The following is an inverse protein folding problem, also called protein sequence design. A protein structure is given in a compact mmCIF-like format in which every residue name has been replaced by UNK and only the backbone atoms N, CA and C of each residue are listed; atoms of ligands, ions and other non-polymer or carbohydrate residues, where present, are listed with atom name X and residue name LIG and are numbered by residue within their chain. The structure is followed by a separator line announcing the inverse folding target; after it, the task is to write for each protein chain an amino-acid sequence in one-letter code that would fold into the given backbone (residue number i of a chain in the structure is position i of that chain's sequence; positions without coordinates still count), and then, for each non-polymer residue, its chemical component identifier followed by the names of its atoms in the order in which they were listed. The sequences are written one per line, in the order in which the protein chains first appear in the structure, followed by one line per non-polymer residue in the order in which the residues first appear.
data_IF_242065768710
#
_entry.id   IF_242065768710
#
_cell.length_a   1.000
_cell.length_b   1.000
_cell.length_c   1.000
_cell.angle_alpha   90.00
_cell.angle_beta   90.00
_cell.angle_gamma   90.00
#
_symmetry.space_group_name_H-M   'P 1'
#
loop_
_entity.id
_entity.type
_entity.pdbx_description
1 polymer ?
#
# COMPACT_ATOMS: atom_id res chain seq x y z
N UNK A 1 15.07 -7.05 -11.02
CA UNK A 1 15.38 -5.62 -10.59
C UNK A 1 14.31 -4.64 -11.67
N UNK A 2 13.86 -4.22 -10.76
CA UNK A 2 12.76 -2.82 -12.03
C UNK A 2 13.48 -1.40 -11.42
N UNK A 3 13.96 -1.33 -10.42
CA UNK A 3 14.43 0.22 -10.57
C UNK A 3 14.96 0.61 -11.74
N UNK A 4 15.82 -0.12 -12.44
CA UNK A 4 16.65 0.00 -13.58
C UNK A 4 15.43 0.15 -14.82
N UNK A 5 14.56 -0.35 -14.51
CA UNK A 5 13.10 -0.26 -15.80
C UNK A 5 12.60 1.57 -15.65
N UNK A 6 12.50 1.56 -13.93
CA UNK A 6 11.73 2.72 -13.78
C UNK A 6 12.48 3.87 -13.82
N UNK A 7 13.77 3.64 -14.48
CA UNK A 7 14.87 4.88 -14.41
C UNK A 7 14.43 5.41 -16.31
N UNK A 8 14.91 4.31 -16.78
CA UNK A 8 14.83 3.94 -17.84
C UNK A 8 13.57 4.57 -18.82
N UNK A 9 12.17 4.57 -17.93
CA UNK A 9 10.99 5.11 -18.92
C UNK A 9 10.47 6.14 -17.99
N UNK A 10 11.04 6.55 -17.13
CA UNK A 10 10.62 7.94 -16.45
C UNK A 10 10.00 7.85 -15.15
N UNK A 11 9.76 6.48 -14.80
CA UNK A 11 8.84 6.21 -13.85
C UNK A 11 9.50 5.93 -12.40
N UNK A 12 9.14 6.27 -11.38
CA UNK A 12 9.25 6.74 -10.16
C UNK A 12 9.33 4.89 -9.17
N UNK A 13 10.55 4.47 -8.79
CA UNK A 13 10.74 3.15 -7.95
C UNK A 13 10.61 3.47 -6.35
N UNK A 14 9.73 2.83 -5.52
CA UNK A 14 9.53 3.11 -4.25
C UNK A 14 9.30 1.62 -3.46
N UNK A 15 10.26 0.88 -2.96
CA UNK A 15 10.14 0.28 -1.62
C UNK A 15 9.40 0.41 -0.70
N UNK A 16 8.51 -0.13 -0.17
CA UNK A 16 8.09 -0.33 1.19
C UNK A 16 8.17 -1.59 2.03
N UNK A 17 8.11 -1.81 3.24
CA UNK A 17 8.05 -2.72 4.33
C UNK A 17 7.29 -3.56 4.19
N UNK A 18 7.16 -5.09 3.99
CA UNK A 18 6.64 -6.14 3.30
C UNK A 18 5.63 -6.29 4.42
N UNK A 19 5.64 -5.59 6.03
CA UNK A 19 5.50 -6.63 7.01
C UNK A 19 4.27 -6.27 6.92
N UNK A 20 2.81 -7.39 7.07
CA UNK A 20 1.35 -7.51 7.51
C UNK A 20 0.78 -7.17 6.00
N UNK A 21 1.52 -6.88 5.07
CA UNK A 21 0.49 -6.60 3.36
C UNK A 21 -0.17 -7.90 3.38
N UNK A 22 -0.24 -8.98 3.67
CA UNK A 22 -0.67 -10.05 3.46
C UNK A 22 -2.11 -10.29 4.78
N UNK A 23 -1.82 -9.21 5.99
CA UNK A 23 -2.26 -9.76 7.14
C UNK A 23 -3.26 -9.15 6.85
N UNK A 24 -2.92 -7.94 6.51
CA UNK A 24 -4.07 -6.52 6.91
C UNK A 24 -5.31 -6.46 6.13
N UNK A 25 -6.62 -6.48 6.44
CA UNK A 25 -7.97 -6.24 5.64
C UNK A 25 -7.77 -4.69 5.52
N UNK A 26 -7.79 -4.42 3.79
CA UNK A 26 -7.70 -3.23 2.92
C UNK A 26 -8.89 -2.19 3.49
N UNK A 27 -9.95 -2.84 3.95
CA UNK A 27 -10.43 -2.45 3.84
C UNK A 27 -11.22 -1.16 5.07
N UNK A 28 -10.67 -2.47 6.55
CA UNK A 28 -10.78 -2.09 7.94
C UNK A 28 -9.80 -2.02 8.48
N UNK A 29 -8.60 -2.29 8.12
CA UNK A 29 -7.51 -1.39 8.56
C UNK A 29 -7.09 -3.14 9.76
N UNK A 30 -7.82 -3.92 10.06
CA UNK A 30 -8.00 -5.03 10.78
C UNK A 30 -6.95 -6.03 10.57
N UNK A 31 -5.75 -6.75 11.19
CA UNK A 31 -4.34 -7.33 10.94
C UNK A 31 -4.95 -8.96 11.57
N UNK A 32 -5.10 -9.68 10.77
CA UNK A 32 -5.71 -11.07 10.98
C UNK A 32 -3.95 -11.82 11.93
N UNK A 33 -4.15 -12.35 12.56
CA UNK A 33 -3.17 -12.82 13.68
C UNK A 33 -3.20 -11.80 14.56
N UNK A 34 -3.83 -11.11 15.34
CA UNK A 34 -4.30 -10.29 16.51
C UNK A 34 -5.51 -10.37 17.11
N UNK A 35 -5.75 -10.01 18.27
CA UNK A 35 -6.79 -10.35 19.27
C UNK A 35 -7.95 -11.30 18.98
N UNK A 36 -6.96 -12.72 19.28
CA UNK A 36 -7.24 -13.51 19.18
C UNK A 36 -7.75 -14.71 17.98
N UNK A 37 -7.55 -14.23 16.57
CA UNK A 37 -7.38 -14.52 15.87
C UNK A 37 -6.51 -14.95 14.69
N UNK A 38 -6.84 -16.09 14.11
CA UNK A 38 -5.84 -17.09 13.81
C UNK A 38 -4.97 -16.45 12.52
N UNK A 39 -3.32 -16.18 11.98
CA UNK A 39 -2.89 -15.73 11.25
C UNK A 39 -3.22 -16.44 9.99
N UNK A 40 -3.05 -15.65 8.81
CA UNK A 40 -3.44 -16.37 7.45
C UNK A 40 -1.93 -16.83 7.25
N UNK A 41 -2.18 -18.00 6.51
CA UNK A 41 -0.89 -19.21 6.02
C UNK A 41 -1.19 -18.81 4.62
N UNK A 42 0.33 -19.44 4.18
CA UNK A 42 0.27 -19.36 2.33
C UNK A 42 -0.89 -19.95 1.82
N UNK A 43 -1.33 -21.03 2.61
CA UNK A 43 -2.62 -21.91 1.56
C UNK A 43 -4.06 -20.79 1.72
N UNK A 44 -3.91 -19.76 2.77
CA UNK A 44 -4.92 -19.40 2.75
C UNK A 44 -4.82 -17.91 1.45
N UNK A 45 -5.35 -18.38 -0.01
CA UNK A 45 -5.32 -17.80 -1.10
C UNK A 45 -6.53 -16.88 -0.75
N UNK A 46 -7.64 -17.19 -0.35
CA UNK A 46 -8.79 -16.65 -0.12
C UNK A 46 -9.31 -16.52 1.57
N UNK A 47 -10.02 -15.51 2.04
CA UNK A 47 -10.33 -15.42 3.22
C UNK A 47 -11.05 -14.12 3.81
N UNK A 48 -12.14 -14.51 4.54
CA UNK A 48 -13.28 -13.79 5.08
C UNK A 48 -12.56 -12.51 6.16
N UNK A 49 -12.30 -11.53 6.22
CA UNK A 49 -12.11 -10.49 7.49
C UNK A 49 -12.55 -10.97 8.74
N UNK A 50 -12.59 -11.21 9.54
CA UNK A 50 -12.97 -11.72 10.63
C UNK A 50 -14.04 -10.02 11.69
N UNK A 51 -13.29 -8.90 11.15
CA UNK A 51 -14.20 -7.59 11.71
C UNK A 51 -14.54 -6.69 10.76
N UNK A 52 -14.50 -6.51 9.62
CA UNK A 52 -15.80 -6.11 8.95
C UNK A 52 -16.20 -6.60 7.26
N UNK A 53 -16.18 -8.22 7.78
CA UNK A 53 -16.98 -9.29 6.52
C UNK A 53 -16.57 -9.31 5.02
N UNK A 54 -15.63 -8.52 4.55
CA UNK A 54 -15.35 -8.21 3.81
C UNK A 54 -14.75 -9.79 2.90
N UNK A 55 -14.42 -10.18 1.85
CA UNK A 55 -14.08 -11.41 1.39
C UNK A 55 -13.05 -10.72 0.56
N UNK A 56 -11.81 -11.08 0.58
CA UNK A 56 -10.67 -11.10 -0.05
C UNK A 56 -10.11 -11.99 -1.05
N UNK A 57 -9.09 -11.57 -1.80
CA UNK A 57 -8.28 -12.58 -2.65
C UNK A 57 -6.75 -12.45 -2.05
N UNK A 58 -6.06 -12.90 -1.46
CA UNK A 58 -4.60 -12.88 -1.12
C UNK A 58 -4.21 -11.72 -1.50
N UNK A 59 -3.65 -11.83 -3.18
CA UNK A 59 -2.87 -10.91 -3.43
C UNK A 59 -3.31 -9.54 -3.62
N UNK A 60 -4.29 -9.69 -4.61
CA UNK A 60 -5.10 -8.64 -4.66
C UNK A 60 -5.61 -7.20 -3.37
N UNK A 61 -5.65 -7.97 -1.93
CA UNK A 61 -5.90 -7.33 -1.30
C UNK A 61 -4.25 -6.86 -0.51
N UNK A 62 -3.08 -7.73 -1.12
CA UNK A 62 -1.33 -7.38 -0.68
C UNK A 62 -1.07 -6.08 -1.74
N UNK A 63 -1.36 -6.25 -3.07
CA UNK A 63 -1.38 -5.22 -3.36
C UNK A 63 -2.32 -3.66 -3.13
N UNK A 64 -3.21 -3.59 -2.54
CA UNK A 64 -3.74 -2.43 -2.06
C UNK A 64 -3.08 -2.13 -1.05
N UNK A 65 -2.81 -2.80 -0.02
CA UNK A 65 -1.94 -2.47 1.21
C UNK A 65 -0.64 -2.08 0.86
N UNK A 66 0.36 -2.33 0.07
CA UNK A 66 1.28 -2.21 -0.82
C UNK A 66 0.85 -0.73 -1.14
N UNK A 67 0.49 -0.36 -2.15
CA UNK A 67 0.13 1.02 -2.52
C UNK A 67 -0.16 2.33 -1.67
N UNK A 68 -1.16 1.69 -0.10
CA UNK A 68 -1.15 2.75 0.37
C UNK A 68 0.00 2.61 0.98
N UNK A 69 0.88 2.05 1.62
CA UNK A 69 2.42 2.34 1.96
C UNK A 69 3.06 2.52 0.88
N UNK A 70 2.99 2.72 0.04
CA UNK A 70 3.66 3.48 -1.24
C UNK A 70 2.89 5.06 -1.35
N UNK A 71 1.71 5.44 -1.00
CA UNK A 71 1.33 6.40 -1.47
C UNK A 71 1.74 6.86 0.06
N UNK A 72 1.28 6.48 1.30
CA UNK A 72 1.91 7.13 2.31
C UNK A 72 3.35 7.59 2.57
N UNK A 73 4.32 6.90 2.12
CA UNK A 73 5.80 6.78 1.46
C UNK A 73 6.09 8.56 1.02
N UNK A 74 5.03 8.12 0.00
CA UNK A 74 5.63 9.45 -1.16
C UNK A 74 5.32 10.77 -0.61
N UNK A 75 3.80 10.77 0.36
CA UNK A 75 3.53 11.92 0.83
C UNK A 75 4.69 12.18 2.18
N UNK A 76 5.25 11.73 2.84
CA UNK A 76 5.97 11.97 3.85
C UNK A 76 7.26 12.48 3.32
N UNK A 77 7.75 12.67 1.96
CA UNK A 77 8.83 12.83 1.41
C UNK A 77 8.65 14.15 0.24
N UNK A 78 7.53 14.51 0.87
CA UNK A 78 7.18 16.41 0.32
C UNK A 78 7.54 17.21 1.26
N UNK A 79 8.01 18.09 1.13
CA UNK A 79 8.34 19.06 1.69
C UNK A 79 7.54 19.89 2.13
N UNK A 80 7.24 20.23 3.62
CA UNK A 80 6.42 20.77 4.57
C UNK A 80 6.57 22.30 4.16
N UNK A 81 6.19 22.96 2.53
CA UNK A 81 6.35 23.98 2.11
C UNK A 81 6.31 24.56 0.66
N UNK A 82 5.97 23.17 0.09
CA UNK A 82 5.03 23.56 -1.23
C UNK A 82 3.94 23.77 -1.46
N UNK A 83 4.00 25.38 -1.98
CA UNK A 83 2.54 25.47 -2.00
C UNK A 83 2.53 25.77 -3.76
N UNK A 84 1.74 24.75 -4.27
CA UNK A 84 1.72 25.38 -6.49
C UNK A 84 1.30 26.63 -6.59
N UNK A 85 2.46 27.30 -6.50
CA UNK A 85 2.51 28.16 -7.37
C UNK A 85 2.26 27.74 -8.71
N UNK A 86 1.08 27.90 -9.26
CA UNK A 86 0.90 28.30 -10.37
C UNK A 86 1.55 29.28 -10.80
N UNK A 87 2.60 29.42 -11.70
CA UNK A 87 3.31 30.53 -12.32
C UNK A 87 2.39 31.11 -13.43
N UNK A 88 1.90 32.21 -13.37
CA UNK A 88 0.94 33.20 -13.71
C UNK A 88 2.40 33.83 -14.87
N UNK A 89 2.22 32.54 -16.12
CA UNK A 89 2.94 33.50 -16.98
C UNK A 89 1.78 34.58 -18.20
N UNK A 90 2.06 35.57 -17.36
CA UNK A 90 1.02 36.37 -18.55
C UNK A 90 1.86 38.35 -18.28
N UNK A 91 2.54 37.76 -19.45
CA UNK A 91 2.41 39.43 -20.55
C UNK A 91 2.49 40.65 -19.87
#
# INVERSE_FOLDING_TARGET
MLAYKADLYGRQFITVSPENTTQTCHDCDFVMGSDGTEKLTLADREWTCSQCHTHHIRDHNAVLNILEKGFRKQQKAQPKGWTHSHGNLGM
#
